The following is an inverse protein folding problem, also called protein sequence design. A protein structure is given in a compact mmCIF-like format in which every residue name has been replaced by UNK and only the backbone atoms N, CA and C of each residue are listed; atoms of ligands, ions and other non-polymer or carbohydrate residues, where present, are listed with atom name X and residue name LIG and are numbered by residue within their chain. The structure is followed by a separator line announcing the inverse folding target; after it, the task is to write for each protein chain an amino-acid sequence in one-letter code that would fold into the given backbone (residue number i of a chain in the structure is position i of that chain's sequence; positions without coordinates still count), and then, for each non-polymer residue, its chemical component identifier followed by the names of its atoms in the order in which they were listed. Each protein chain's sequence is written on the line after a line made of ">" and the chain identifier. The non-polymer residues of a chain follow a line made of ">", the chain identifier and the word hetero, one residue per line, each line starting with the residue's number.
data_IF_546626992254
#
_entry.id   IF_546626992254
#
_cell.length_a   1.000
_cell.length_b   1.000
_cell.length_c   1.000
_cell.angle_alpha   90.00
_cell.angle_beta   90.00
_cell.angle_gamma   90.00
#
_symmetry.space_group_name_H-M   'P 1'
#
loop_
_entity.id
_entity.type
_entity.pdbx_description
1 polymer ?
#
# COMPACT_ATOMS: atom_id res chain seq x y z
N UNK A 1 3.85 12.30 12.73
CA UNK A 1 2.05 11.91 12.58
C UNK A 1 2.59 10.64 11.69
N UNK A 2 2.31 9.10 11.96
CA UNK A 2 2.97 7.89 11.00
C UNK A 2 1.31 7.47 10.64
N UNK A 3 1.24 7.26 9.37
CA UNK A 3 -0.05 6.33 9.17
C UNK A 3 0.28 5.00 8.22
N UNK A 4 -0.21 3.84 8.44
CA UNK A 4 0.15 2.33 7.84
C UNK A 4 -1.06 1.67 7.59
N UNK A 5 -0.72 1.53 6.27
CA UNK A 5 -2.19 0.66 5.39
C UNK A 5 -2.03 -0.80 5.95
N UNK A 6 -2.74 -1.43 6.30
CA UNK A 6 -2.88 -3.26 6.28
C UNK A 6 -3.86 -3.45 6.55
N UNK A 7 -4.06 -4.24 5.06
CA UNK A 7 -4.79 -5.40 4.60
C UNK A 7 -6.62 -4.52 4.44
N UNK A 8 -6.07 -3.53 4.11
CA UNK A 8 -7.43 -2.45 3.96
C UNK A 8 -7.57 -1.38 5.05
N UNK A 9 -7.31 -1.89 6.34
CA UNK A 9 -7.10 -0.94 7.58
C UNK A 9 -6.36 -0.30 7.80
N UNK A 10 -6.42 1.08 8.11
CA UNK A 10 -5.86 2.82 8.82
C UNK A 10 -5.45 2.39 9.91
N UNK A 11 -3.90 2.35 9.97
CA UNK A 11 -3.72 2.38 11.39
C UNK A 11 -2.48 3.57 11.41
N UNK A 12 -3.14 4.59 12.54
CA UNK A 12 -2.20 5.73 13.13
C UNK A 12 -1.02 5.86 13.98
N UNK A 13 -0.14 6.58 14.44
CA UNK A 13 0.35 6.75 15.62
C UNK A 13 1.06 8.16 15.23
N UNK A 14 0.13 9.07 16.74
CA UNK A 14 0.41 10.28 16.59
C UNK A 14 1.91 10.30 17.45
N UNK A 15 2.05 9.63 18.08
CA UNK A 15 2.90 10.04 19.88
C UNK A 15 4.33 9.56 19.01
N UNK A 16 4.59 8.84 17.81
CA UNK A 16 5.49 7.94 17.50
C UNK A 16 6.31 6.79 18.09
N UNK A 17 5.53 6.04 19.47
CA UNK A 17 6.25 5.17 20.55
C UNK A 17 5.02 3.86 19.30
N UNK A 18 5.74 2.54 19.62
CA UNK A 18 5.54 1.28 19.34
C UNK A 18 4.48 0.82 19.46
N UNK A 19 3.45 1.40 20.35
CA UNK A 19 2.35 0.38 21.25
C UNK A 19 1.53 1.63 21.63
N UNK A 20 1.70 2.49 20.13
CA UNK A 20 0.50 4.03 20.59
C UNK A 20 -0.10 3.88 19.06
N UNK A 21 0.06 2.90 18.34
CA UNK A 21 -0.74 2.53 17.45
C UNK A 21 -1.85 2.67 17.80
N UNK A 22 -2.74 3.10 16.78
CA UNK A 22 -4.34 3.30 16.41
C UNK A 22 -5.03 2.83 15.60
N UNK A 23 -6.29 1.93 15.51
CA UNK A 23 -6.96 0.86 14.81
C UNK A 23 -8.19 1.39 15.00
N UNK A 24 -8.69 1.85 13.82
CA UNK A 24 -10.10 2.08 13.77
C UNK A 24 -10.99 1.11 12.99
N UNK A 25 -11.95 -0.01 13.48
CA UNK A 25 -12.73 -0.66 12.88
C UNK A 25 -14.63 -0.29 12.97
N UNK A 26 -15.02 0.49 12.04
CA UNK A 26 -16.56 0.68 11.77
C UNK A 26 -16.24 1.71 13.29
N UNK A 27 -17.01 1.88 14.12
CA UNK A 27 -17.81 2.64 14.85
C UNK A 27 -16.70 2.41 16.54
N UNK A 28 -15.68 1.61 16.42
CA UNK A 28 -14.62 1.20 17.27
C UNK A 28 -13.05 1.40 17.21
N UNK A 29 -12.80 2.27 18.08
CA UNK A 29 -11.26 2.57 18.23
C UNK A 29 -10.34 1.52 19.27
N UNK A 30 -8.92 1.38 18.75
CA UNK A 30 -8.26 0.63 19.56
C UNK A 30 -7.31 0.98 19.54
N UNK A 31 -6.37 1.43 20.71
CA UNK A 31 -4.86 1.61 20.63
C UNK A 31 -3.97 0.21 21.26
N UNK A 32 -3.19 0.44 20.79
CA UNK A 32 -2.18 -0.26 21.22
C UNK A 32 -0.64 -0.90 20.67
N UNK A 33 -0.16 -2.05 20.42
CA UNK A 33 1.13 -1.99 19.80
C UNK A 33 0.79 -2.64 18.10
N UNK A 34 1.81 -1.58 17.41
CA UNK A 34 1.31 -2.69 16.31
C UNK A 34 1.37 -4.10 15.88
N UNK A 35 1.73 -4.88 16.64
CA UNK A 35 1.55 -6.51 16.75
C UNK A 35 0.45 -6.68 17.18
N UNK A 36 -0.09 -5.82 18.05
CA UNK A 36 -1.36 -6.06 19.13
C UNK A 36 -2.29 -6.34 17.97
N UNK A 37 -2.45 -5.16 17.18
CA UNK A 37 -3.42 -4.51 16.67
C UNK A 37 -3.53 -5.65 15.74
N UNK A 38 -2.73 -5.77 14.63
CA UNK A 38 -2.56 -6.72 13.47
C UNK A 38 -2.70 -7.86 13.69
N UNK A 39 -2.21 -8.54 15.20
CA UNK A 39 -3.24 -10.01 15.34
C UNK A 39 -4.50 -9.60 15.54
N UNK A 40 -4.93 -8.50 16.65
CA UNK A 40 -6.17 -8.13 16.23
C UNK A 40 -7.51 -8.60 15.18
N UNK A 41 -6.74 -7.39 13.97
CA UNK A 41 -7.50 -7.52 12.92
C UNK A 41 -7.29 -8.99 12.09
N UNK A 42 -6.29 -10.00 12.47
CA UNK A 42 -6.17 -10.97 11.63
C UNK A 42 -7.48 -12.40 12.25
N UNK A 43 -7.49 -11.87 13.62
CA UNK A 43 -8.22 -12.78 14.74
C UNK A 43 -9.89 -12.75 14.12
N UNK A 44 -10.02 -11.24 14.06
CA UNK A 44 -11.75 -10.89 13.73
C UNK A 44 -12.05 -11.21 12.04
N UNK A 45 -11.02 -11.75 11.14
CA UNK A 45 -11.58 -11.85 9.79
C UNK A 45 -11.22 -13.70 9.95
N UNK A 46 -10.46 -14.34 11.26
CA UNK A 46 -10.65 -15.70 11.11
C UNK A 46 -12.35 -16.07 11.68
N UNK A 47 -12.61 -15.14 12.58
CA UNK A 47 -14.19 -15.05 13.45
C UNK A 47 -15.41 -14.44 12.03
N UNK A 48 -14.77 -14.29 10.86
CA UNK A 48 -15.59 -13.82 9.58
C UNK A 48 -16.50 -12.73 10.23
N UNK A 49 -15.86 -11.58 11.01
CA UNK A 49 -16.61 -10.40 11.60
C UNK A 49 -15.96 -9.36 10.29
N UNK A 50 -14.73 -9.67 10.02
CA UNK A 50 -14.12 -8.55 9.72
C UNK A 50 -13.99 -9.09 7.60
N UNK A 51 -14.30 -8.37 6.55
CA UNK A 51 -14.06 -9.07 5.53
C UNK A 51 -12.82 -9.67 5.19
N UNK A 52 -12.74 -10.73 4.47
CA UNK A 52 -11.00 -11.49 4.27
C UNK A 52 -10.37 -10.20 3.12
N UNK A 53 -9.54 -10.12 3.83
CA UNK A 53 -8.21 -9.26 3.03
C UNK A 53 -8.36 -8.90 1.57
N UNK A 54 -8.85 -7.55 0.88
CA UNK A 54 -8.87 -7.52 -0.37
C UNK A 54 -7.29 -7.17 -0.66
N UNK A 55 -6.92 -8.62 -1.94
CA UNK A 55 -5.49 -7.68 -2.28
C UNK A 55 -5.40 -7.00 -3.35
N UNK A 56 -5.26 -5.91 -2.44
CA UNK A 56 -4.35 -4.67 -3.13
C UNK A 56 -3.32 -4.88 -4.28
N UNK A 57 -3.70 -4.80 -5.47
CA UNK A 57 -2.62 -5.13 -6.52
C UNK A 57 -1.76 -3.80 -5.70
N UNK A 58 -0.56 -4.31 -5.49
CA UNK A 58 0.83 -3.77 -5.36
C UNK A 58 1.24 -2.68 -6.13
N UNK A 59 1.16 -1.14 -5.76
CA UNK A 59 1.46 -0.52 -6.43
C UNK A 59 2.46 -0.71 -7.57
N UNK A 60 2.26 -1.27 -8.84
CA UNK A 60 2.94 -1.35 -9.64
C UNK A 60 3.58 -0.16 -9.82
N UNK A 61 4.62 -0.31 -9.36
CA UNK A 61 5.70 0.95 -9.87
C UNK A 61 5.49 1.04 -11.70
N UNK A 62 5.05 1.77 -12.34
CA UNK A 62 4.87 2.44 -13.72
C UNK A 62 6.71 2.71 -13.76
N UNK A 63 6.84 1.14 -14.25
CA UNK A 63 7.97 1.26 -15.36
C UNK A 63 7.74 1.94 -16.31
N UNK A 64 8.30 2.79 -16.57
CA UNK A 64 8.43 3.90 -17.56
C UNK A 64 8.45 2.96 -19.16
N UNK A 65 7.14 2.89 -19.45
CA UNK A 65 7.08 2.31 -20.82
C UNK A 65 7.56 2.58 -21.88
N UNK A 66 8.76 2.78 -22.18
CA UNK A 66 9.86 3.14 -23.53
C UNK A 66 9.16 2.51 -24.69
N UNK A 67 7.95 3.28 -24.86
CA UNK A 67 7.82 2.65 -26.51
C UNK A 67 8.64 1.81 -26.98
N UNK A 68 8.46 1.02 -28.26
CA UNK A 68 9.11 0.24 -29.49
C UNK A 68 8.83 1.18 -30.54
N UNK A 69 10.46 1.63 -31.31
CA UNK A 69 10.19 1.63 -32.67
C UNK A 69 10.69 2.82 -32.93
N UNK A 70 11.91 2.63 -34.01
CA UNK A 70 11.51 3.27 -35.14
C UNK A 70 13.59 3.11 -35.44
N UNK A 71 14.03 2.08 -36.22
CA UNK A 71 15.01 2.31 -36.74
C UNK A 71 15.46 3.58 -38.14
N UNK A 72 16.64 4.16 -37.93
CA UNK A 72 16.46 5.70 -38.81
C UNK A 72 16.70 4.82 -39.74
N UNK A 73 16.10 5.41 -41.09
CA UNK A 73 15.96 4.83 -42.19
C UNK A 73 17.03 6.30 -43.15
N UNK A 74 18.18 5.73 -43.40
CA UNK A 74 18.83 6.87 -44.19
C UNK A 74 18.11 7.27 -45.39
N UNK A 75 18.61 8.94 -45.53
CA UNK A 75 18.29 9.29 -46.99
C UNK A 75 19.68 10.58 -47.16
N UNK A 76 20.71 10.16 -47.87
CA UNK A 76 21.57 11.30 -48.79
C UNK A 76 21.09 12.66 -48.87
N UNK A 77 22.63 13.43 -48.93
CA UNK A 77 23.03 14.29 -49.89
C UNK A 77 22.98 15.94 -49.02
N UNK A 78 23.33 16.79 -48.78
CA UNK A 78 24.57 17.07 -50.05
C UNK A 78 25.74 18.25 -49.33
N UNK A 79 26.56 18.48 -50.25
CA UNK A 79 27.56 19.57 -50.38
C UNK A 79 27.69 20.95 -49.41
N UNK A 80 28.91 21.17 -48.84
CA UNK A 80 29.69 22.43 -48.61
C UNK A 80 31.17 21.99 -48.36
#
# INVERSE_FOLDING_TARGET
>A
MRTLLYQGFILTNLDGKTDSWRLTIADEVRIGSLFELRRQVAFYQELGVLPPVKDYPAPTTSSSKRKPGHPPKGRKKQLG
#
